data_IF_063179398305
#
_entry.id   IF_063179398305
#
_cell.length_a   1.000
_cell.length_b   1.000
_cell.length_c   1.000
_cell.angle_alpha   90.00
_cell.angle_beta   90.00
_cell.angle_gamma   90.00
#
_symmetry.space_group_name_H-M   'P 1'
#
loop_
_entity.id
_entity.type
_entity.pdbx_description
1 polymer ?
#
# COMPACT_ATOMS: atom_id res chain seq x y z
N UNK A 1 57.12 -2.84 -10.31
CA UNK A 1 55.82 -2.03 -9.94
C UNK A 1 55.00 -2.18 -9.67
N UNK A 2 54.50 -3.06 -8.64
CA UNK A 2 52.75 -3.10 -8.94
C UNK A 2 51.88 -1.72 -8.60
N UNK A 3 51.48 -1.02 -9.58
CA UNK A 3 51.03 0.19 -9.35
C UNK A 3 49.18 -0.02 -8.72
N UNK A 4 49.57 0.44 -7.30
CA UNK A 4 48.61 -0.08 -6.57
C UNK A 4 47.55 1.35 -6.94
N UNK A 5 46.07 1.25 -7.36
CA UNK A 5 45.26 2.76 -7.61
C UNK A 5 44.72 2.70 -6.41
N UNK A 6 44.41 4.24 -5.97
CA UNK A 6 44.35 4.60 -4.99
C UNK A 6 42.77 4.29 -4.79
N UNK A 7 42.59 3.80 -3.43
CA UNK A 7 41.24 3.29 -3.11
C UNK A 7 40.37 4.66 -2.28
N UNK A 8 40.27 5.72 -2.45
CA UNK A 8 40.43 6.67 -1.37
C UNK A 8 40.76 8.10 -1.96
N UNK A 9 39.99 9.47 -2.06
CA UNK A 9 40.50 10.33 -2.08
C UNK A 9 42.03 11.13 -1.64
N UNK A 10 41.69 10.90 -0.46
CA UNK A 10 42.86 11.11 0.39
C UNK A 10 44.13 10.30 -0.49
N UNK A 11 44.29 8.76 -0.43
CA UNK A 11 45.32 8.25 -0.94
C UNK A 11 46.17 8.63 -2.63
N UNK A 12 44.76 9.20 -3.50
CA UNK A 12 45.33 9.45 -4.57
C UNK A 12 45.89 11.18 -3.97
N UNK A 13 45.75 11.73 -3.64
CA UNK A 13 46.07 12.99 -2.85
C UNK A 13 47.19 13.17 -2.65
N UNK A 14 47.71 11.98 -1.72
CA UNK A 14 48.82 11.72 -0.69
C UNK A 14 50.12 11.24 -2.07
N UNK A 15 49.58 10.58 -3.39
CA UNK A 15 50.67 9.84 -4.16
C UNK A 15 51.44 11.08 -4.80
N UNK A 16 50.55 11.94 -5.11
CA UNK A 16 50.91 13.00 -5.65
C UNK A 16 51.76 14.53 -4.88
N UNK A 17 51.63 13.92 -3.13
CA UNK A 17 51.88 14.86 -2.87
C UNK A 17 53.26 14.32 -2.08
N UNK A 18 53.08 13.33 -1.17
CA UNK A 18 54.11 12.65 -0.37
C UNK A 18 55.33 12.30 -1.24
N UNK A 19 55.76 12.44 -2.50
CA UNK A 19 56.83 12.67 -3.76
C UNK A 19 57.86 13.64 -3.26
N UNK A 20 56.70 14.63 -3.04
CA UNK A 20 57.58 15.97 -2.93
C UNK A 20 57.66 16.66 -1.64
N UNK A 21 56.81 16.08 -0.62
CA UNK A 21 57.09 16.40 1.24
C UNK A 21 58.32 15.56 1.51
N UNK A 22 58.64 14.34 0.76
CA UNK A 22 60.09 13.71 1.33
C UNK A 22 61.26 14.14 0.12
N UNK A 23 61.15 15.25 -0.51
CA UNK A 23 61.89 15.71 -1.55
C UNK A 23 62.67 14.67 -2.57
N UNK A 24 62.16 13.92 -3.12
CA UNK A 24 62.10 12.71 -3.95
C UNK A 24 61.92 13.75 -5.48
N UNK A 25 61.02 14.58 -5.11
CA UNK A 25 60.79 15.21 -7.02
C UNK A 25 60.09 16.65 -6.63
N UNK A 26 61.08 17.62 -7.67
CA UNK A 26 60.57 18.99 -7.36
C UNK A 26 58.96 19.06 -7.87
N UNK A 27 58.28 19.61 -6.94
CA UNK A 27 56.84 20.08 -7.48
C UNK A 27 56.61 20.86 -8.86
N UNK A 28 57.18 21.86 -9.59
CA UNK A 28 57.34 21.67 -10.57
C UNK A 28 57.31 20.68 -11.64
N UNK A 29 57.92 19.53 -11.53
CA UNK A 29 57.68 18.46 -12.11
C UNK A 29 56.96 17.53 -12.03
N UNK A 30 56.33 17.47 -11.02
CA UNK A 30 55.22 16.94 -10.52
C UNK A 30 53.37 18.04 -11.28
N UNK A 31 54.03 18.73 -11.37
CA UNK A 31 52.96 19.62 -11.87
C UNK A 31 52.70 19.79 -12.83
N UNK A 32 53.94 18.94 -14.18
CA UNK A 32 53.97 18.77 -15.70
C UNK A 32 52.93 17.65 -15.90
N UNK A 33 52.70 16.51 -15.00
CA UNK A 33 52.58 15.03 -15.06
C UNK A 33 50.87 15.04 -14.19
N UNK A 34 50.19 15.84 -13.23
CA UNK A 34 49.85 16.02 -12.41
C UNK A 34 48.54 16.41 -13.01
N UNK A 35 47.16 15.73 -12.82
CA UNK A 35 46.09 16.29 -13.51
C UNK A 35 45.57 17.58 -12.51
N UNK A 36 46.48 18.09 -11.78
CA UNK A 36 45.90 19.23 -10.81
C UNK A 36 46.73 20.24 -11.18
N UNK A 37 46.92 21.27 -10.79
CA UNK A 37 47.21 22.90 -11.17
C UNK A 37 47.90 22.59 -9.35
N UNK A 38 49.39 23.39 -10.04
CA UNK A 38 50.59 23.58 -9.56
C UNK A 38 50.31 24.23 -7.74
N UNK A 39 49.41 25.06 -7.78
CA UNK A 39 48.65 26.00 -7.00
C UNK A 39 47.77 25.08 -5.93
N UNK A 40 47.52 24.18 -6.11
CA UNK A 40 46.47 22.74 -5.42
C UNK A 40 47.52 22.11 -5.03
N UNK A 41 48.51 21.70 -5.34
CA UNK A 41 49.46 20.75 -5.18
C UNK A 41 50.47 21.42 -3.65
N UNK A 42 50.66 22.67 -4.25
CA UNK A 42 51.07 23.77 -2.97
C UNK A 42 50.63 23.72 -1.81
N UNK A 43 49.03 23.84 -1.53
CA UNK A 43 48.21 24.12 -0.94
C UNK A 43 48.12 22.81 -0.18
N UNK A 44 47.95 21.61 -1.28
CA UNK A 44 47.89 20.12 -0.48
C UNK A 44 49.37 19.74 -0.08
N UNK A 45 50.23 20.04 -0.10
CA UNK A 45 51.70 19.66 0.28
C UNK A 45 51.85 20.94 1.89
N UNK A 46 51.84 21.88 2.10
CA UNK A 46 51.30 23.28 2.88
C UNK A 46 50.61 21.76 4.46
N UNK A 47 49.69 21.66 3.68
CA UNK A 47 48.36 21.11 4.72
C UNK A 47 48.99 19.73 5.05
N UNK A 48 49.31 18.79 4.13
CA UNK A 48 50.43 17.85 5.13
C UNK A 48 51.13 17.79 5.49
N UNK A 49 52.48 19.25 5.25
CA UNK A 49 53.30 19.14 6.72
C UNK A 49 52.64 19.79 7.46
N UNK A 50 51.71 20.65 7.47
CA UNK A 50 51.08 20.78 8.84
C UNK A 50 50.22 20.07 9.63
N UNK A 51 49.52 19.06 8.87
CA UNK A 51 48.45 18.59 9.65
C UNK A 51 48.82 16.90 9.68
N UNK A 52 49.55 16.46 8.56
CA UNK A 52 49.82 14.92 8.70
C UNK A 52 48.88 14.51 6.85
N UNK A 53 49.70 13.14 7.22
CA UNK A 53 48.94 12.40 5.69
C UNK A 53 47.32 12.44 5.91
N UNK A 54 46.90 11.95 6.91
CA UNK A 54 45.35 11.93 7.28
C UNK A 54 44.64 13.25 7.16
N UNK A 55 45.14 14.41 6.95
CA UNK A 55 44.36 15.30 5.90
C UNK A 55 44.02 15.68 4.98
N UNK A 56 44.79 14.58 4.42
CA UNK A 56 44.68 14.86 2.89
C UNK A 56 42.90 14.06 2.59
N UNK A 57 41.99 13.69 3.26
CA UNK A 57 40.38 13.05 3.53
C UNK A 57 39.95 14.18 2.94
N UNK A 58 39.01 14.35 2.12
CA UNK A 58 37.92 15.41 1.86
C UNK A 58 37.36 15.52 4.05
N UNK A 59 36.90 16.92 3.49
CA UNK A 59 36.11 17.56 4.93
C UNK A 59 34.55 17.09 4.27
N UNK A 60 34.25 16.89 5.34
CA UNK A 60 32.11 16.59 4.96
C UNK A 60 31.84 18.08 4.68
N UNK A 61 31.11 18.02 3.14
CA UNK A 61 30.39 19.37 3.11
C UNK A 61 28.96 19.28 3.28
N UNK A 62 28.84 18.75 4.34
CA UNK A 62 27.51 18.98 5.13
C UNK A 62 27.08 19.88 6.07
N UNK A 63 26.35 20.66 5.62
CA UNK A 63 25.88 22.12 7.01
C UNK A 63 25.89 21.47 8.45
N UNK A 64 26.29 21.52 9.05
CA UNK A 64 26.88 22.04 10.89
C UNK A 64 25.39 22.21 11.27
N UNK A 65 24.75 22.76 11.23
CA UNK A 65 23.07 23.25 11.52
C UNK A 65 22.33 22.92 10.30
N UNK A 66 21.14 22.29 10.91
CA UNK A 66 19.52 22.25 10.36
C UNK A 66 18.85 23.37 10.60
N UNK A 67 18.61 24.15 10.18
CA UNK A 67 17.92 25.23 10.87
C UNK A 67 16.29 25.13 10.84
N UNK A 68 16.12 23.99 9.75
CA UNK A 68 15.07 23.64 8.96
C UNK A 68 14.23 22.35 9.80
N UNK A 69 14.65 21.98 10.63
CA UNK A 69 15.32 20.58 11.29
C UNK A 69 13.29 20.77 12.09
N UNK A 70 12.92 19.29 11.96
CA UNK A 70 11.44 19.07 12.27
C UNK A 70 11.47 18.96 14.02
N UNK A 71 10.52 20.27 14.86
CA UNK A 71 10.36 19.82 16.18
C UNK A 71 10.67 18.23 16.70
N UNK A 72 11.37 18.18 17.63
CA UNK A 72 11.22 16.91 18.16
C UNK A 72 9.98 16.33 19.18
N UNK A 73 9.14 17.42 19.33
CA UNK A 73 7.86 16.64 19.55
C UNK A 73 6.75 16.30 18.47
N UNK A 74 6.66 16.83 17.21
CA UNK A 74 6.49 16.33 15.89
C UNK A 74 6.78 15.03 15.76
N UNK A 75 8.37 15.02 15.74
CA UNK A 75 9.24 13.76 15.64
C UNK A 75 8.44 12.19 16.53
N UNK A 76 8.49 12.75 17.72
CA UNK A 76 7.91 11.62 19.07
C UNK A 76 6.16 11.51 18.74
N UNK A 77 5.51 12.80 17.92
CA UNK A 77 4.15 12.52 17.13
C UNK A 77 3.86 11.15 16.71
N UNK A 78 4.73 11.51 15.88
CA UNK A 78 4.66 10.57 14.48
C UNK A 78 5.17 9.47 14.66
N UNK A 79 6.30 8.76 15.51
CA UNK A 79 6.49 7.71 15.60
C UNK A 79 5.26 6.89 17.00
N UNK A 80 4.71 7.85 17.91
CA UNK A 80 3.70 7.16 18.66
C UNK A 80 2.32 6.46 17.31
N UNK A 81 2.21 7.56 16.83
CA UNK A 81 0.86 7.14 15.87
C UNK A 81 1.38 5.90 14.85
N UNK A 82 2.85 5.93 14.82
CA UNK A 82 3.16 4.54 14.13
C UNK A 82 3.26 3.42 14.77
N UNK A 83 3.73 3.45 16.35
CA UNK A 83 3.61 2.61 16.83
C UNK A 83 2.07 2.29 17.15
N UNK A 84 1.28 3.38 17.57
CA UNK A 84 -0.20 2.71 17.86
C UNK A 84 -0.90 1.87 16.60
N UNK A 85 -0.76 2.65 15.56
CA UNK A 85 -1.55 2.40 14.42
C UNK A 85 -1.17 1.30 13.13
N UNK A 86 0.00 1.38 13.53
CA UNK A 86 0.90 0.89 12.16
C UNK A 86 0.83 1.05 10.94
N UNK A 87 0.28 2.37 10.81
CA UNK A 87 -0.38 2.94 9.49
C UNK A 87 0.97 3.72 8.17
N UNK A 88 0.94 3.75 7.42
CA UNK A 88 2.16 4.25 6.36
C UNK A 88 2.15 5.55 6.43
N UNK A 89 3.32 6.10 5.81
CA UNK A 89 3.74 7.66 6.51
C UNK A 89 2.66 8.61 5.57
N UNK A 90 2.24 8.38 4.62
CA UNK A 90 0.92 8.35 3.81
C UNK A 90 -0.61 8.94 4.91
N UNK A 91 -0.94 7.89 5.52
CA UNK A 91 -1.79 7.52 6.41
C UNK A 91 -1.53 8.46 7.60
N UNK A 92 -0.25 8.53 7.84
CA UNK A 92 0.15 9.27 9.24
C UNK A 92 0.36 10.52 8.65
N UNK A 93 0.19 10.97 7.60
CA UNK A 93 0.29 12.90 7.65
C UNK A 93 -0.84 13.29 7.20
N UNK A 94 -2.28 12.16 6.52
CA UNK A 94 -3.42 12.45 7.07
C UNK A 94 -3.98 12.90 7.68
N UNK A 95 -3.85 11.92 8.85
CA UNK A 95 -4.26 12.22 10.76
C UNK A 95 -3.49 12.84 10.97
N UNK A 96 -2.05 13.86 10.94
CA UNK A 96 -1.31 14.72 11.66
C UNK A 96 -1.97 16.02 10.94
N UNK A 97 -2.61 15.83 9.88
CA UNK A 97 -2.92 17.45 8.98
C UNK A 97 -4.72 17.59 9.78
N UNK A 98 -5.21 16.16 9.88
CA UNK A 98 -6.50 16.65 10.95
C UNK A 98 -6.35 17.06 12.66
N UNK A 99 -5.57 16.37 12.93
CA UNK A 99 -4.98 17.15 14.30
C UNK A 99 -4.07 18.56 14.33
N UNK A 100 -4.23 19.05 12.58
CA UNK A 100 -3.62 20.46 12.54
C UNK A 100 -2.24 20.51 12.68
N UNK A 101 -1.57 19.37 12.62
CA UNK A 101 0.21 19.06 12.45
C UNK A 101 0.36 19.29 10.52
N UNK A 102 1.24 20.56 10.18
CA UNK A 102 1.44 20.24 8.87
C UNK A 102 2.73 20.13 8.95
N UNK A 103 2.81 18.29 8.08
CA UNK A 103 4.17 17.86 8.03
C UNK A 103 4.43 16.74 6.41
N UNK A 104 5.32 17.22 6.02
CA UNK A 104 5.01 16.55 4.76
C UNK A 104 5.57 15.08 4.87
N UNK A 105 4.69 13.85 3.89
CA UNK A 105 4.70 13.07 4.31
C UNK A 105 6.26 12.02 3.91
N UNK A 106 7.14 12.98 3.18
CA UNK A 106 8.18 12.31 2.32
C UNK A 106 9.33 12.80 4.30
N UNK A 107 9.15 13.57 5.05
CA UNK A 107 9.66 13.87 5.95
C UNK A 107 8.90 12.62 7.36
N UNK A 108 7.86 12.50 7.16
CA UNK A 108 7.81 10.94 7.98
C UNK A 108 8.17 10.33 7.83
N UNK A 109 8.35 9.92 6.60
CA UNK A 109 9.00 9.51 5.93
C UNK A 109 10.50 8.82 6.00
N UNK A 110 11.27 9.89 6.29
CA UNK A 110 12.56 9.79 7.22
C UNK A 110 12.62 9.56 8.05
N UNK A 111 11.85 10.12 9.21
CA UNK A 111 11.48 10.05 10.58
C UNK A 111 11.39 8.40 10.49
N UNK A 112 10.49 7.97 10.18
CA UNK A 112 10.27 6.63 10.43
C UNK A 112 11.30 5.30 10.13
N UNK A 113 12.21 5.90 8.60
CA UNK A 113 13.59 5.17 8.40
C UNK A 113 14.70 5.63 9.65
N UNK A 114 14.91 6.81 10.18
CA UNK A 114 15.86 6.50 11.03
C UNK A 114 15.37 6.18 12.22
N UNK A 115 14.34 6.03 12.79
CA UNK A 115 13.90 5.16 13.67
C UNK A 115 13.54 3.67 13.94
N UNK A 116 13.94 3.23 12.37
CA UNK A 116 13.72 1.42 12.37
C UNK A 116 12.36 1.24 12.04
N UNK A 117 11.36 1.82 12.05
CA UNK A 117 10.21 1.57 11.87
C UNK A 117 9.44 1.43 10.90
N UNK A 118 10.76 1.17 9.30
CA UNK A 118 9.71 0.85 8.43
C UNK A 118 10.16 -0.47 8.18
N UNK A 119 8.99 -1.30 7.40
CA UNK A 119 9.26 -2.79 7.31
C UNK A 119 9.71 -2.59 6.11
N UNK A 120 11.29 -3.62 5.95
CA UNK A 120 11.66 -3.90 4.87
C UNK A 120 10.84 -4.53 3.69
N UNK A 121 10.57 -4.86 3.10
CA UNK A 121 9.31 -5.21 1.95
C UNK A 121 10.37 -5.45 0.66
N UNK A 122 10.77 -6.31 0.11
CA UNK A 122 11.20 -7.03 -1.39
C UNK A 122 9.94 -6.27 -2.39
N UNK A 123 10.53 -5.22 -3.11
CA UNK A 123 9.96 -4.42 -3.74
C UNK A 123 10.31 -5.26 -5.39
N UNK A 124 8.69 -5.79 -5.71
CA UNK A 124 9.00 -6.16 -7.30
C UNK A 124 8.59 -5.22 -8.02
N UNK A 125 9.84 -5.50 -9.39
CA UNK A 125 9.20 -4.24 -10.00
C UNK A 125 8.18 -4.47 -11.08
N UNK A 126 7.20 -3.15 -10.72
CA UNK A 126 6.01 -3.47 -11.66
C UNK A 126 6.57 -2.84 -12.84
N UNK A 127 6.15 -3.90 -14.14
CA UNK A 127 6.39 -3.64 -15.95
C UNK A 127 5.84 -3.18 -16.18
N UNK A 128 4.35 -2.87 -15.36
CA UNK A 128 2.97 -2.47 -16.30
C UNK A 128 2.38 -1.13 -15.42
N UNK A 129 1.66 0.12 -16.22
CA UNK A 129 1.18 0.38 -15.19
C UNK A 129 -0.63 0.48 -16.27
N UNK A 130 -1.13 -0.05 -15.13
CA UNK A 130 -2.50 -0.34 -15.02
C UNK A 130 -2.89 1.05 -15.08
N UNK A 131 -3.70 1.85 -15.84
CA UNK A 131 -5.13 2.63 -15.99
C UNK A 131 -6.17 2.10 -15.38
N UNK A 132 -6.73 2.62 -14.63
CA UNK A 132 -7.54 2.05 -14.02
C UNK A 132 -8.71 3.39 -14.56
N UNK A 133 -9.74 2.51 -15.26
CA UNK A 133 -10.72 3.14 -15.27
C UNK A 133 -11.89 3.75 -14.05
N UNK A 134 -11.88 5.10 -14.47
CA UNK A 134 -13.18 6.10 -13.28
C UNK A 134 -14.25 5.41 -13.17
N UNK A 135 -14.63 5.12 -12.19
CA UNK A 135 -15.88 4.49 -11.98
C UNK A 135 -16.84 5.13 -11.24
N UNK A 136 -17.86 5.52 -11.49
CA UNK A 136 -19.25 6.06 -10.23
C UNK A 136 -19.63 4.61 -9.19
N UNK A 137 -19.41 5.35 -8.09
CA UNK A 137 -20.23 4.44 -6.81
C UNK A 137 -21.36 3.33 -7.29
N UNK A 138 -21.72 2.27 -6.79
CA UNK A 138 -22.34 1.58 -8.12
C UNK A 138 -22.35 0.60 -8.95
N UNK A 139 -21.31 1.36 -9.80
CA UNK A 139 -21.21 0.77 -11.38
C UNK A 139 -20.57 -0.59 -11.31
N UNK A 140 -19.94 -0.80 -10.31
CA UNK A 140 -19.20 -2.58 -10.63
C UNK A 140 -18.81 -2.76 -8.83
N UNK A 141 -19.70 -3.76 -8.11
CA UNK A 141 -19.19 -4.15 -6.93
C UNK A 141 -18.64 -5.54 -7.18
N UNK A 142 -17.82 -5.36 -6.49
CA UNK A 142 -16.75 -7.00 -6.78
C UNK A 142 -17.31 -7.95 -5.64
N UNK A 143 -17.55 -9.49 -5.32
CA UNK A 143 -17.82 -9.92 -4.51
C UNK A 143 -17.38 -11.01 -4.26
N UNK A 144 -17.02 -11.90 -3.40
CA UNK A 144 -16.20 -12.48 -3.04
C UNK A 144 -15.91 -13.55 -1.81
N UNK A 145 -15.79 -14.85 -1.88
CA UNK A 145 -15.73 -15.27 -0.16
C UNK A 145 -14.28 -15.86 -0.09
N UNK A 146 -14.40 -15.70 1.31
CA UNK A 146 -13.18 -16.38 2.10
C UNK A 146 -13.30 -17.36 3.46
N UNK A 147 -12.53 -17.84 4.17
CA UNK A 147 -12.77 -18.52 4.51
C UNK A 147 -12.05 -18.15 5.91
N UNK A 148 -12.94 -17.85 7.26
CA UNK A 148 -12.40 -17.13 8.55
C UNK A 148 -11.51 -18.32 9.02
N UNK A 149 -10.23 -17.56 9.10
CA UNK A 149 -9.08 -18.11 9.81
C UNK A 149 -9.50 -18.92 10.59
N UNK A 150 -8.86 -20.53 10.87
CA UNK A 150 -9.11 -21.04 12.08
C UNK A 150 -10.70 -21.59 11.85
N UNK A 151 -10.67 -22.28 13.47
CA UNK A 151 -12.15 -22.85 13.80
C UNK A 151 -13.16 -21.45 14.87
N UNK A 152 -13.52 -21.29 14.93
CA UNK A 152 -14.43 -20.91 15.96
C UNK A 152 -15.76 -21.44 16.87
N UNK A 153 -15.32 -22.01 17.56
CA UNK A 153 -16.60 -23.02 18.31
C UNK A 153 -16.30 -24.20 17.77
N UNK A 154 -15.22 -24.47 17.68
CA UNK A 154 -15.19 -25.77 16.42
C UNK A 154 -15.86 -26.08 15.22
N UNK A 155 -16.67 -24.55 14.77
CA UNK A 155 -17.19 -24.65 13.43
C UNK A 155 -16.15 -24.07 12.59
N UNK A 156 -15.98 -23.94 11.45
CA UNK A 156 -15.55 -22.88 10.15
C UNK A 156 -16.85 -22.47 9.37
N UNK A 157 -16.42 -20.68 9.17
CA UNK A 157 -17.30 -19.89 8.67
C UNK A 157 -16.70 -19.72 7.82
N UNK A 158 -17.17 -18.70 7.34
CA UNK A 158 -16.91 -18.26 5.42
C UNK A 158 -17.42 -16.77 5.58
N UNK A 159 -16.69 -16.07 5.14
CA UNK A 159 -16.83 -14.73 4.92
C UNK A 159 -17.06 -14.31 3.72
N UNK A 160 -18.66 -13.39 3.24
CA UNK A 160 -18.51 -12.96 1.99
C UNK A 160 -18.49 -11.81 2.34
N UNK A 161 -17.59 -11.05 1.03
CA UNK A 161 -17.59 -9.40 1.01
C UNK A 161 -18.20 -8.88 -0.17
N UNK A 162 -18.76 -7.94 -0.13
CA UNK A 162 -18.65 -7.41 -1.66
C UNK A 162 -18.09 -5.77 -1.13
N UNK A 163 -17.26 -5.07 -1.95
CA UNK A 163 -17.16 -3.99 -2.02
C UNK A 163 -17.27 -3.09 -3.27
N UNK A 164 -17.67 -1.31 -3.47
CA UNK A 164 -17.12 -1.14 -4.77
C UNK A 164 -16.66 -0.62 -5.17
N UNK A 165 -16.05 -0.86 -6.49
CA UNK A 165 -14.82 -0.38 -6.84
C UNK A 165 -14.76 1.02 -6.81
N UNK A 166 -15.43 1.96 -6.75
CA UNK A 166 -15.39 3.36 -6.85
C UNK A 166 -15.04 3.96 -5.80
N UNK A 167 -15.98 3.68 -4.96
CA UNK A 167 -15.97 4.09 -3.29
C UNK A 167 -15.17 3.52 -2.42
N UNK A 168 -14.69 2.10 -2.71
CA UNK A 168 -14.39 0.65 -1.96
C UNK A 168 -15.17 0.98 -0.41
N UNK A 169 -16.55 1.42 -0.51
CA UNK A 169 -17.75 1.15 0.28
C UNK A 169 -17.91 -0.27 0.90
N UNK A 170 -17.69 -0.96 1.90
CA UNK A 170 -17.73 -2.61 1.89
C UNK A 170 -18.64 -2.82 2.93
N UNK A 171 -19.21 -3.89 2.39
CA UNK A 171 -20.13 -4.72 3.38
C UNK A 171 -19.52 -5.85 3.43
N UNK A 172 -19.82 -6.38 4.78
CA UNK A 172 -19.17 -8.06 5.27
C UNK A 172 -20.05 -8.60 6.19
N UNK A 173 -20.11 -9.86 6.14
CA UNK A 173 -21.16 -11.10 6.37
C UNK A 173 -20.11 -12.21 6.50
N UNK A 174 -20.76 -13.23 7.61
CA UNK A 174 -20.22 -14.36 8.25
C UNK A 174 -21.51 -15.68 8.05
N UNK A 175 -21.48 -17.11 7.29
CA UNK A 175 -22.09 -17.87 7.10
C UNK A 175 -21.13 -18.94 7.17
N UNK A 176 -22.18 -20.23 7.84
CA UNK A 176 -21.20 -21.54 8.25
C UNK A 176 -21.37 -22.12 6.97
N UNK A 177 -22.13 -21.78 5.94
CA UNK A 177 -21.64 -22.54 4.84
C UNK A 177 -21.71 -22.11 3.45
N UNK A 178 -21.45 -22.13 2.47
CA UNK A 178 -21.11 -21.36 1.13
C UNK A 178 -21.97 -22.00 0.21
N UNK A 179 -23.07 -21.36 0.09
CA UNK A 179 -24.39 -22.19 -0.41
C UNK A 179 -24.92 -21.59 -1.15
N UNK A 180 -25.64 -21.29 -2.39
CA UNK A 180 -26.20 -20.42 -3.26
C UNK A 180 -27.40 -19.43 -2.35
N UNK A 181 -28.16 -20.19 -1.42
CA UNK A 181 -28.88 -19.37 -0.44
C UNK A 181 -27.80 -18.25 -0.19
N UNK A 182 -26.89 -18.34 0.66
CA UNK A 182 -26.10 -17.72 1.21
C UNK A 182 -25.58 -16.69 0.37
N UNK A 183 -25.60 -17.06 -1.19
CA UNK A 183 -24.94 -15.47 -1.51
C UNK A 183 -26.06 -14.91 -2.28
N UNK A 184 -27.26 -14.91 -3.00
CA UNK A 184 -28.41 -14.45 -2.79
C UNK A 184 -28.45 -13.84 -1.67
N UNK A 185 -28.62 -14.23 -0.23
CA UNK A 185 -29.36 -13.52 0.91
C UNK A 185 -28.53 -12.26 0.83
N UNK A 186 -26.55 -12.58 0.88
CA UNK A 186 -25.76 -11.83 0.88
C UNK A 186 -26.04 -10.75 -0.20
N UNK A 187 -26.02 -11.11 -1.13
CA UNK A 187 -26.36 -10.04 -2.33
C UNK A 187 -27.47 -9.05 -1.92
N UNK A 188 -28.70 -9.43 -1.64
CA UNK A 188 -29.74 -8.37 -1.27
C UNK A 188 -29.39 -7.67 -0.07
N UNK A 189 -28.70 -8.06 0.88
CA UNK A 189 -28.31 -7.47 2.30
C UNK A 189 -27.08 -6.31 1.78
N UNK A 190 -26.42 -6.76 1.02
CA UNK A 190 -25.80 -5.63 0.34
C UNK A 190 -26.11 -4.31 -0.90
N UNK A 191 -27.84 -4.91 -1.53
CA UNK A 191 -28.43 -3.65 -2.07
C UNK A 191 -29.17 -2.80 -1.27
N UNK A 192 -29.79 -3.41 -0.06
CA UNK A 192 -30.60 -3.16 0.69
C UNK A 192 -29.38 -1.74 2.28
N UNK A 193 -28.13 -2.33 2.01
CA UNK A 193 -27.43 -1.52 2.69
C UNK A 193 -26.62 -0.30 1.51
N UNK A 194 -26.36 -0.56 0.57
CA UNK A 194 -25.79 0.71 -0.53
C UNK A 194 -26.83 1.50 -0.32
N UNK A 195 -26.62 3.04 -0.50
CA UNK A 195 -26.52 4.07 -1.12
C UNK A 195 -27.14 3.90 -2.57
N UNK A 196 -26.37 3.55 -2.88
CA UNK A 196 -26.27 3.84 -4.60
C UNK A 196 -27.54 2.54 -5.30
N UNK A 197 -27.71 2.77 -6.39
CA UNK A 197 -27.92 1.54 -7.21
C UNK A 197 -27.03 1.24 -7.92
N UNK A 198 -27.01 -0.68 -8.05
CA UNK A 198 -25.56 -1.18 -8.40
C UNK A 198 -26.04 -1.73 -9.59
N UNK A 199 -25.81 -1.32 -10.89
CA UNK A 199 -25.63 -1.80 -12.30
C UNK A 199 -24.76 -2.93 -12.54
N UNK A 200 -23.77 -3.40 -11.48
CA UNK A 200 -23.09 -4.42 -12.06
C UNK A 200 -22.20 -5.05 -10.65
N UNK A 201 -22.70 -6.46 -11.07
CA UNK A 201 -21.78 -7.08 -9.87
C UNK A 201 -20.65 -8.18 -10.76
N UNK A 202 -19.66 -8.10 -9.74
CA UNK A 202 -18.34 -9.55 -10.39
C UNK A 202 -18.03 -10.30 -9.31
N UNK A 203 -17.80 -11.39 -9.63
CA UNK A 203 -17.12 -12.66 -8.93
C UNK A 203 -16.48 -13.55 -9.13
N UNK A 204 -15.97 -14.28 -8.64
CA UNK A 204 -15.24 -15.68 -8.81
C UNK A 204 -16.41 -16.54 -9.71
N UNK A 205 -15.65 -17.49 -10.30
CA UNK A 205 -16.28 -18.64 -10.77
C UNK A 205 -16.88 -19.69 -10.04
N UNK A 206 -16.75 -19.48 -8.48
CA UNK A 206 -17.22 -20.33 -7.85
C UNK A 206 -18.93 -20.67 -7.94
N UNK A 207 -19.49 -22.43 -7.27
CA UNK A 207 -20.24 -22.73 -7.99
C UNK A 207 -21.37 -22.22 -7.03
N UNK A 208 -21.43 -21.39 -6.12
CA UNK A 208 -22.24 -20.21 -5.12
C UNK A 208 -22.39 -18.88 -5.90
N UNK A 209 -22.44 -18.57 -7.19
CA UNK A 209 -22.28 -17.66 -8.06
C UNK A 209 -22.41 -17.92 -9.25
N UNK A 210 -22.37 -19.17 -10.24
CA UNK A 210 -22.48 -19.41 -11.25
C UNK A 210 -22.39 -21.55 -11.41
N UNK A 211 -23.32 -21.82 -12.67
CA UNK A 211 -23.18 -23.04 -13.25
C UNK A 211 -22.43 -22.72 -13.91
N UNK A 212 -21.66 -21.98 -14.86
CA UNK A 212 -21.19 -22.56 -16.11
C UNK A 212 -19.51 -23.20 -15.67
N UNK A 213 -19.15 -23.59 -14.51
CA UNK A 213 -17.91 -24.20 -14.31
C UNK A 213 -18.18 -25.47 -13.48
N UNK A 214 -19.14 -25.52 -13.64
CA UNK A 214 -19.61 -27.32 -12.58
C UNK A 214 -18.63 -28.49 -13.12
N UNK A 215 -17.58 -28.55 -12.46
CA UNK A 215 -16.71 -29.58 -12.63
C UNK A 215 -16.68 -30.91 -13.30
N UNK A 216 -16.26 -31.04 -14.22
CA UNK A 216 -15.04 -31.58 -15.50
C UNK A 216 -14.61 -31.09 -16.63
N UNK A 217 -13.69 -31.21 -17.20
CA UNK A 217 -13.35 -30.95 -18.35
C UNK A 217 -13.97 -31.20 -19.78
N UNK A 218 -15.19 -32.00 -19.49
CA UNK A 218 -15.77 -32.85 -20.38
C UNK A 218 -17.32 -31.97 -20.77
N UNK A 219 -17.87 -30.98 -19.54
CA UNK A 219 -18.72 -30.45 -19.76
C UNK A 219 -19.05 -29.03 -19.69
N UNK A 220 -18.08 -28.67 -20.76
CA UNK A 220 -18.45 -26.77 -20.87
C UNK A 220 -19.68 -26.73 -21.63
N UNK A 221 -20.66 -27.52 -21.12
CA UNK A 221 -22.24 -26.95 -21.77
C UNK A 221 -22.86 -25.79 -21.27
N UNK A 222 -22.08 -25.14 -22.40
CA UNK A 222 -22.80 -23.64 -22.35
C UNK A 222 -24.48 -23.83 -22.70
N UNK A 223 -24.79 -25.05 -22.30
CA UNK A 223 -26.46 -25.01 -22.72
C UNK A 223 -26.93 -25.66 -21.23
N UNK A 224 -26.51 -24.88 -20.63
CA UNK A 224 -27.50 -25.31 -19.14
C UNK A 224 -28.54 -24.57 -18.83
N UNK A 225 -29.84 -25.31 -19.54
CA UNK A 225 -31.30 -24.12 -19.47
C UNK A 225 -31.39 -23.78 -18.24
N UNK A 226 -30.98 -23.99 -17.37
CA UNK A 226 -31.31 -23.73 -15.80
C UNK A 226 -30.40 -22.30 -15.29
N UNK A 227 -30.84 -21.44 -15.54
CA UNK A 227 -30.36 -19.87 -14.84
C UNK A 227 -29.75 -20.04 -13.19
N UNK A 228 -28.47 -19.92 -12.69
CA UNK A 228 -27.78 -19.93 -11.90
C UNK A 228 -29.21 -18.98 -10.65
N UNK A 229 -29.57 -19.49 -9.42
CA UNK A 229 -30.07 -18.66 -8.44
C UNK A 229 -29.74 -17.22 -8.08
N UNK A 230 -28.24 -16.82 -8.31
CA UNK A 230 -27.63 -15.63 -8.05
C UNK A 230 -28.13 -14.59 -9.29
N UNK A 231 -27.69 -15.17 -10.79
CA UNK A 231 -28.19 -14.79 -11.90
C UNK A 231 -29.67 -14.18 -12.18
N UNK A 232 -30.17 -15.22 -11.31
CA UNK A 232 -31.80 -14.62 -11.61
C UNK A 232 -31.84 -13.63 -10.31
N UNK A 233 -31.55 -13.71 -9.07
CA UNK A 233 -31.68 -12.32 -8.24
C UNK A 233 -31.07 -10.97 -9.06
N UNK A 234 -30.12 -11.76 -9.65
CA UNK A 234 -28.93 -9.96 -10.31
C UNK A 234 -30.14 -9.80 -11.83
N UNK A 235 -31.01 -10.60 -12.34
CA UNK A 235 -32.17 -10.21 -13.26
C UNK A 235 -33.32 -9.40 -12.27
N UNK A 236 -33.72 -10.02 -11.65
CA UNK A 236 -34.65 -9.41 -10.90
C UNK A 236 -34.57 -7.77 -10.28
N UNK A 237 -33.05 -7.84 -9.86
CA UNK A 237 -32.94 -6.35 -9.45
C UNK A 237 -32.37 -5.49 -10.57
N UNK A 238 -32.21 -5.72 -11.50
CA UNK A 238 -31.66 -5.13 -12.90
C UNK A 238 -30.12 -5.31 -12.91
N UNK A 239 -29.22 -6.18 -12.05
CA UNK A 239 -27.94 -6.21 -11.90
C UNK A 239 -27.25 -7.43 -13.15
N UNK A 240 -26.06 -6.36 -13.52
CA UNK A 240 -25.21 -7.29 -14.75
C UNK A 240 -24.62 -8.34 -13.89
N UNK A 241 -24.29 -9.68 -13.50
CA UNK A 241 -23.31 -10.39 -13.39
C UNK A 241 -22.24 -10.45 -14.26
N UNK A 242 -21.27 -10.05 -13.87
CA UNK A 242 -19.81 -10.67 -14.69
C UNK A 242 -18.74 -11.37 -13.74
N UNK A 243 -18.61 -12.62 -14.67
CA UNK A 243 -17.81 -13.47 -14.26
C UNK A 243 -15.91 -12.89 -14.35
N UNK A 244 -15.49 -13.43 -13.70
CA UNK A 244 -13.71 -13.24 -13.84
C UNK A 244 -13.28 -14.24 -15.08
N UNK A 245 -12.53 -14.36 -15.85
CA UNK A 245 -11.71 -14.77 -16.68
C UNK A 245 -10.96 -16.23 -15.96
N UNK A 246 -11.17 -16.99 -16.20
CA UNK A 246 -10.15 -18.44 -15.37
C UNK A 246 -9.08 -17.90 -15.53
N UNK A 247 -8.24 -18.65 -14.07
CA UNK A 247 -7.10 -18.14 -14.15
C UNK A 247 -6.47 -17.00 -13.64
N UNK A 248 -7.20 -15.86 -13.98
CA UNK A 248 -7.10 -14.15 -14.02
C UNK A 248 -7.66 -13.84 -12.27
N UNK A 249 -7.27 -14.33 -11.59
CA UNK A 249 -7.70 -13.81 -10.08
C UNK A 249 -7.21 -11.50 -9.80
N UNK A 250 -6.49 -11.95 -10.61
CA UNK A 250 -6.20 -10.38 -10.46
C UNK A 250 -7.45 -9.21 -10.76
N UNK A 251 -8.47 -9.86 -11.35
CA UNK A 251 -9.74 -9.21 -12.04
C UNK A 251 -10.62 -8.77 -11.01
N UNK A 252 -10.38 -9.39 -9.85
CA UNK A 252 -11.05 -9.45 -8.98
C UNK A 252 -9.98 -8.50 -7.44
N UNK A 253 -9.36 -7.90 -7.67
CA UNK A 253 -7.98 -7.49 -7.05
C UNK A 253 -8.55 -6.73 -5.93
N UNK A 254 -9.69 -5.58 -6.10
CA UNK A 254 -10.19 -4.81 -4.70
C UNK A 254 -10.87 -5.51 -4.14
N UNK A 255 -11.41 -6.60 -3.97
CA UNK A 255 -11.98 -7.54 -2.78
C UNK A 255 -10.94 -8.43 -1.76
N UNK A 256 -9.88 -8.71 -3.34
CA UNK A 256 -9.05 -9.36 -2.57
C UNK A 256 -8.12 -8.46 -1.79
N UNK A 257 -7.64 -7.76 -1.88
CA UNK A 257 -6.85 -6.11 -1.21
C UNK A 257 -7.45 -6.38 -0.27
N UNK A 258 -8.73 -6.06 -0.15
CA UNK A 258 -9.63 -6.02 1.05
C UNK A 258 -9.63 -7.15 2.15
N UNK A 259 -9.19 -8.62 1.51
CA UNK A 259 -8.95 -9.45 2.70
C UNK A 259 -7.98 -9.49 3.13
N UNK A 260 -6.73 -8.98 2.41
CA UNK A 260 -5.62 -8.99 2.92
C UNK A 260 -5.53 -7.80 4.26
N UNK A 261 -6.46 -6.93 4.10
CA UNK A 261 -6.57 -6.12 5.23
C UNK A 261 -7.22 -6.59 6.48
N UNK A 262 -8.22 -7.46 6.09
CA UNK A 262 -8.96 -8.45 6.72
C UNK A 262 -8.33 -9.04 7.71
N UNK A 263 -7.41 -10.17 6.88
CA UNK A 263 -6.04 -10.66 7.76
C UNK A 263 -5.09 -9.85 8.58
N UNK A 264 -4.45 -9.39 7.92
CA UNK A 264 -3.71 -8.52 8.81
C UNK A 264 -3.84 -7.57 9.58
N UNK A 265 -5.08 -7.12 10.01
CA UNK A 265 -5.64 -6.14 11.24
C UNK A 265 -6.89 -6.64 11.63
N UNK A 266 -7.39 -7.36 11.03
CA UNK A 266 -8.44 -8.26 12.21
C UNK A 266 -8.23 -9.54 12.60
N UNK A 267 -8.07 -10.28 11.58
CA UNK A 267 -8.06 -11.83 12.38
C UNK A 267 -6.67 -12.26 12.94
N UNK A 268 -5.58 -11.68 12.12
CA UNK A 268 -4.48 -11.55 12.86
C UNK A 268 -4.28 -10.93 14.68
N UNK A 269 -5.10 -10.33 14.33
CA UNK A 269 -4.91 -9.29 15.92
C UNK A 269 -6.08 -9.70 16.80
N UNK A 270 -6.97 -10.43 16.49
CA UNK A 270 -8.05 -10.48 17.25
C UNK A 270 -8.40 -12.47 17.64
N UNK A 271 -8.85 -12.94 18.54
CA UNK A 271 -9.60 -14.14 19.04
C UNK A 271 -11.19 -14.16 19.13
N UNK A 272 -11.85 -15.25 18.78
CA UNK A 272 -13.66 -15.13 18.78
C UNK A 272 -13.65 -16.18 19.49
N UNK A 273 -14.77 -15.82 20.38
CA UNK A 273 -15.07 -17.07 21.46
C UNK A 273 -16.14 -17.61 20.66
N UNK A 274 -17.16 -17.08 19.80
CA UNK A 274 -18.41 -18.30 19.16
C UNK A 274 -18.74 -17.52 18.28
N UNK A 275 -19.53 -17.68 16.96
CA UNK A 275 -20.25 -17.18 16.47
C UNK A 275 -20.73 -15.71 16.12
N UNK A 276 -21.31 -15.69 17.81
CA UNK A 276 -22.16 -14.41 17.53
C UNK A 276 -20.93 -13.28 17.97
N UNK A 277 -20.25 -13.44 19.08
CA UNK A 277 -18.81 -12.15 19.11
C UNK A 277 -18.22 -12.45 18.07
N UNK A 278 -17.79 -13.51 17.01
CA UNK A 278 -16.95 -12.93 15.64
C UNK A 278 -17.89 -12.28 14.62
N UNK A 279 -19.32 -12.12 14.88
CA UNK A 279 -20.22 -11.13 13.97
C UNK A 279 -20.67 -10.14 14.22
N UNK A 280 -20.24 -9.66 15.67
CA UNK A 280 -20.42 -8.56 16.23
C UNK A 280 -18.83 -7.70 15.79
N UNK A 281 -17.78 -8.06 16.47
CA UNK A 281 -16.32 -7.28 16.08
C UNK A 281 -15.84 -7.43 14.35
N UNK A 282 -16.50 -8.54 13.67
CA UNK A 282 -16.47 -8.27 12.09
C UNK A 282 -17.51 -7.00 11.92
N UNK A 283 -18.87 -6.70 12.38
CA UNK A 283 -19.33 -6.04 12.06
C UNK A 283 -18.58 -4.31 12.61
N UNK A 284 -18.18 -4.55 13.59
CA UNK A 284 -17.49 -2.82 14.40
C UNK A 284 -16.28 -2.90 13.02
N UNK A 285 -15.78 -3.58 12.74
CA UNK A 285 -14.48 -3.66 11.79
C UNK A 285 -14.99 -3.34 10.37
N UNK A 286 -15.98 -3.67 10.20
CA UNK A 286 -16.48 -3.13 8.89
C UNK A 286 -17.22 -1.56 9.06
N UNK A 287 -17.77 -1.18 9.94
CA UNK A 287 -17.83 0.03 10.05
C UNK A 287 -16.58 0.47 10.33
N UNK A 288 -15.38 0.29 10.84
CA UNK A 288 -14.13 0.94 10.93
C UNK A 288 -13.67 1.44 9.87
N UNK A 289 -13.60 0.11 8.58
CA UNK A 289 -13.10 0.09 7.55
C UNK A 289 -13.52 1.24 7.11
N UNK A 290 -14.88 1.09 6.35
CA UNK A 290 -15.51 2.50 5.91
C UNK A 290 -15.31 4.03 5.89
N UNK A 291 -14.55 3.82 7.17
CA UNK A 291 -14.13 5.23 7.92
C UNK A 291 -12.72 5.53 8.12
N UNK A 292 -12.19 4.63 7.49
CA UNK A 292 -10.23 4.34 7.41
C UNK A 292 -10.39 5.12 6.34
N UNK A 293 -9.02 5.87 5.99
CA UNK A 293 -8.26 6.59 5.40
C UNK A 293 -8.18 5.45 3.99
N UNK A 294 -8.48 5.81 2.76
CA UNK A 294 -7.58 5.27 1.71
C UNK A 294 -6.86 5.58 0.49
N UNK A 295 -5.88 4.74 0.83
CA UNK A 295 -4.74 6.00 -0.72
C UNK A 295 -5.41 5.58 -1.89
N UNK A 296 -6.77 4.61 -2.20
CA UNK A 296 -6.82 4.68 -3.49
C UNK A 296 -8.28 6.11 -3.73
N UNK A 297 -8.46 6.56 -2.75
CA UNK A 297 -9.25 7.57 -2.78
C UNK A 297 -8.88 9.17 -1.80
N UNK A 298 -7.19 9.01 -2.06
CA UNK A 298 -6.72 10.24 -1.49
C UNK A 298 -6.69 10.75 -0.41
N UNK A 299 -6.99 9.86 0.74
CA UNK A 299 -6.79 9.89 1.98
C UNK A 299 -8.52 9.93 2.81
N UNK A 300 -9.43 10.19 1.34
CA UNK A 300 -11.17 10.23 2.27
C UNK A 300 -11.09 8.91 2.46
N UNK A 301 -12.65 8.60 3.54
CA UNK A 301 -12.58 7.19 3.61
C UNK A 301 -13.65 6.97 3.09
N UNK A 302 -14.38 5.73 2.65
CA UNK A 302 -15.16 5.30 1.62
C UNK A 302 -17.03 6.10 2.55
N UNK A 303 -16.99 6.53 3.29
CA UNK A 303 -18.48 6.80 3.97
C UNK A 303 -17.99 8.30 3.24
N UNK A 304 -17.00 8.96 3.96
CA UNK A 304 -16.46 10.53 3.34
C UNK A 304 -16.63 10.85 1.42
N UNK A 305 -16.03 9.49 1.19
CA UNK A 305 -16.07 9.76 -0.80
C UNK A 305 -17.37 10.01 -0.82
N UNK A 306 -18.67 8.74 -0.66
CA UNK A 306 -19.77 9.20 -0.95
C UNK A 306 -20.63 9.79 -0.60
N UNK A 307 -20.11 10.61 0.52
CA UNK A 307 -20.62 11.60 0.65
C UNK A 307 -20.86 13.16 0.17
N UNK A 308 -19.41 13.25 -0.23
CA UNK A 308 -18.77 14.59 -1.35
C UNK A 308 -19.25 14.31 -2.61
N UNK A 309 -19.42 12.57 -2.94
CA UNK A 309 -19.99 12.11 -4.32
C UNK A 309 -21.39 12.73 -4.22
N UNK A 310 -22.22 12.37 -3.36
CA UNK A 310 -23.42 13.11 -3.48
C UNK A 310 -23.76 14.45 -3.22
N UNK A 311 -22.91 15.57 -2.75
CA UNK A 311 -23.07 16.73 -2.59
C UNK A 311 -22.43 17.11 -4.00
N UNK A 312 -22.06 16.48 -4.70
CA UNK A 312 -21.29 17.09 -6.46
C UNK A 312 -22.42 16.47 -7.28
N UNK A 313 -23.23 15.45 -7.22
CA UNK A 313 -24.38 14.91 -7.87
C UNK A 313 -25.48 14.52 -7.16
N UNK A 314 -26.03 15.63 -7.08
CA UNK A 314 -27.50 15.56 -5.88
C UNK A 314 -28.21 14.56 -6.84
N UNK A 315 -29.18 13.54 -6.31
CA UNK A 315 -30.37 12.76 -7.30
C UNK A 315 -30.99 13.81 -7.46
N UNK A 316 -31.07 14.22 -9.09
CA UNK A 316 -32.27 14.65 -9.41
C UNK A 316 -33.80 14.28 -8.55
N UNK A 317 -33.89 15.14 -7.96
CA UNK A 317 -35.33 15.31 -7.12
C UNK A 317 -36.22 15.79 -8.85
N UNK A 318 -36.66 14.83 -8.87
CA UNK A 318 -37.72 14.86 -10.01
C UNK A 318 -38.86 15.35 -9.39
N UNK A 319 -39.46 16.65 -9.42
CA UNK A 319 -40.26 17.32 -9.30
C UNK A 319 -41.39 16.51 -10.08
#
# INVERSE_FOLDING_TARGET
>A
MTIHMAKTIGEERLRWVLPIAYRQVKLTDVAKVCPYSQRTLERWLARCRKYGNWSMEPKSTAPKTQPKETPIWIKERVVEVRKKTKKCALKIHWQLKKEGIEIQERTIGKILRKENLVRKYRTKKIKYKYIKAERKPGELVEIDVKYVPGRVANKRYFQFTAIDTASRWRYLSIYEEQSNFNSVLFLEEVIKRFEYKIQAVKTDNGMIFTNRYLGSYRRSDLSSRHMHVFDTCCVEHNIIHYLIDPGKPAQNGTVERSHRSDQQSFYDSKKFKNAHDLQKKLKEWNIYYNNLEHCGLNGKSPNEFLQNYKLINPPNVCT
#
